data_IF_039342158800
#
_entry.id   IF_039342158800
#
_cell.length_a   1.000
_cell.length_b   1.000
_cell.length_c   1.000
_cell.angle_alpha   90.00
_cell.angle_beta   90.00
_cell.angle_gamma   90.00
#
_symmetry.space_group_name_H-M   'P 1'
#
loop_
_entity.id
_entity.type
_entity.pdbx_description
1 polymer ?
#
# COMPACT_ATOMS: atom_id res chain seq x y z
N UNK A 1 17.66 -66.15 -1.48
CA UNK A 1 17.86 -65.17 -0.68
C UNK A 1 18.44 -64.02 -1.30
N UNK A 2 17.61 -63.09 -1.62
CA UNK A 2 17.37 -62.22 -2.88
C UNK A 2 17.54 -60.65 -2.05
N UNK A 3 18.87 -59.78 -2.43
CA UNK A 3 19.32 -59.28 -1.82
C UNK A 3 18.44 -57.25 -2.21
N UNK A 4 17.82 -57.00 -1.07
CA UNK A 4 16.75 -55.60 -1.64
C UNK A 4 18.02 -54.67 -1.60
N UNK A 5 18.56 -53.80 -2.47
CA UNK A 5 19.46 -52.53 -2.47
C UNK A 5 18.25 -51.66 -2.33
N UNK A 6 18.21 -51.09 -1.54
CA UNK A 6 17.11 -49.49 -0.74
C UNK A 6 17.91 -48.46 -1.97
N UNK A 7 16.94 -47.98 -2.77
CA UNK A 7 17.58 -47.00 -3.88
C UNK A 7 16.98 -45.58 -3.02
N UNK A 8 18.39 -45.37 -2.53
CA UNK A 8 17.81 -43.80 -1.95
C UNK A 8 17.02 -43.25 -3.12
N UNK A 9 16.15 -42.41 -2.77
CA UNK A 9 15.01 -41.32 -3.79
C UNK A 9 15.91 -39.81 -3.74
N UNK A 10 16.65 -39.67 -4.64
CA UNK A 10 17.67 -38.08 -5.11
C UNK A 10 16.45 -37.16 -5.25
N UNK A 11 16.51 -36.35 -3.98
CA UNK A 11 15.42 -34.95 -4.34
C UNK A 11 16.00 -34.33 -5.49
N UNK A 12 14.77 -34.26 -6.22
CA UNK A 12 15.27 -33.18 -7.16
C UNK A 12 16.17 -31.46 -6.53
N UNK A 13 16.76 -31.02 -7.94
CA UNK A 13 17.30 -30.17 -7.38
C UNK A 13 16.13 -28.66 -7.45
N UNK A 14 16.12 -28.10 -6.30
CA UNK A 14 15.17 -27.04 -6.30
C UNK A 14 15.99 -26.02 -7.36
N UNK A 15 15.03 -25.97 -8.27
CA UNK A 15 14.62 -24.72 -9.22
C UNK A 15 15.37 -23.63 -8.32
N UNK A 16 16.48 -22.45 -8.75
CA UNK A 16 17.01 -21.18 -8.31
C UNK A 16 16.15 -20.64 -8.82
N UNK A 17 15.42 -19.71 -8.15
CA UNK A 17 14.58 -18.70 -8.08
C UNK A 17 15.23 -17.65 -8.75
N UNK A 18 14.37 -16.98 -9.64
CA UNK A 18 15.00 -15.76 -10.64
C UNK A 18 14.94 -14.40 -9.83
N UNK A 19 15.78 -13.69 -9.70
CA UNK A 19 16.18 -12.72 -9.62
C UNK A 19 14.58 -11.57 -8.53
N UNK A 20 13.79 -11.54 -9.39
CA UNK A 20 12.03 -11.27 -9.36
C UNK A 20 11.10 -12.55 -8.16
N UNK A 21 11.42 -13.41 -8.46
CA UNK A 21 10.98 -14.75 -7.89
C UNK A 21 11.62 -14.26 -6.55
N UNK A 22 12.50 -13.90 -6.26
CA UNK A 22 13.42 -13.96 -5.09
C UNK A 22 13.02 -12.65 -3.83
N UNK A 23 13.03 -11.29 -4.95
CA UNK A 23 12.56 -9.96 -4.04
C UNK A 23 10.95 -10.18 -3.89
N UNK A 24 10.41 -11.18 -4.97
CA UNK A 24 8.93 -11.47 -4.45
C UNK A 24 8.53 -12.19 -2.94
N UNK A 25 9.47 -12.98 -3.20
CA UNK A 25 9.15 -14.02 -1.73
C UNK A 25 9.85 -13.45 -0.46
N UNK A 26 10.48 -12.32 -0.65
CA UNK A 26 11.55 -11.55 0.35
C UNK A 26 10.25 -10.36 0.68
N UNK A 27 9.36 -10.01 -0.08
CA UNK A 27 8.55 -9.16 0.28
C UNK A 27 7.01 -9.99 0.50
N UNK A 28 7.10 -10.45 0.18
CA UNK A 28 5.63 -11.21 0.93
C UNK A 28 5.65 -11.62 2.22
N UNK A 29 6.95 -12.44 2.80
CA UNK A 29 7.53 -12.67 3.89
C UNK A 29 8.05 -11.39 5.12
N UNK A 30 8.28 -10.21 4.28
CA UNK A 30 8.69 -8.63 5.14
C UNK A 30 7.27 -8.33 5.56
N UNK A 31 5.85 -8.71 4.51
CA UNK A 31 4.34 -8.29 4.80
C UNK A 31 3.88 -8.97 5.97
N UNK A 32 4.14 -10.58 6.06
CA UNK A 32 3.90 -11.06 7.02
C UNK A 32 4.47 -10.88 8.60
N UNK A 33 5.43 -10.35 8.70
CA UNK A 33 6.25 -9.75 9.59
C UNK A 33 5.73 -8.42 9.94
N UNK A 34 5.50 -7.81 8.97
CA UNK A 34 4.89 -6.66 9.64
C UNK A 34 3.52 -6.90 10.23
N UNK A 35 2.77 -8.16 9.63
CA UNK A 35 1.27 -8.24 10.05
C UNK A 35 1.47 -8.60 11.70
N UNK A 36 2.48 -9.58 11.62
CA UNK A 36 2.59 -10.58 12.78
C UNK A 36 3.14 -9.51 14.21
N UNK A 37 3.91 -8.59 13.70
CA UNK A 37 4.71 -7.99 14.99
C UNK A 37 5.64 -6.68 14.80
N UNK A 38 4.89 -5.73 13.53
CA UNK A 38 4.87 -4.49 13.41
C UNK A 38 5.93 -3.94 12.80
N UNK A 39 6.14 -2.77 11.90
CA UNK A 39 7.10 -2.33 11.16
C UNK A 39 8.36 -2.30 11.66
N UNK A 40 8.43 -1.39 13.14
CA UNK A 40 9.69 -1.48 13.81
C UNK A 40 10.42 -2.72 14.36
N UNK A 41 9.70 -3.73 13.94
CA UNK A 41 10.62 -5.03 14.36
C UNK A 41 11.46 -5.59 12.78
N UNK A 42 10.76 -4.94 12.15
CA UNK A 42 11.58 -5.40 10.57
C UNK A 42 12.68 -4.90 10.79
N UNK A 43 13.96 -5.99 9.83
CA UNK A 43 15.24 -5.44 9.47
C UNK A 43 15.50 -6.93 8.22
N UNK A 44 16.61 -6.52 7.84
CA UNK A 44 16.91 -7.05 6.62
C UNK A 44 17.88 -8.67 7.34
N UNK A 45 18.46 -8.37 8.39
CA UNK A 45 19.11 -9.66 9.05
C UNK A 45 17.79 -10.62 9.72
N UNK A 46 16.37 -9.79 9.98
CA UNK A 46 15.41 -11.11 10.62
C UNK A 46 14.48 -10.93 9.82
N UNK A 47 14.62 -10.57 8.24
CA UNK A 47 13.94 -11.20 6.97
C UNK A 47 14.40 -12.14 6.76
N UNK A 48 16.00 -11.93 6.40
CA UNK A 48 16.78 -13.17 5.93
C UNK A 48 16.69 -14.81 6.26
N UNK A 49 16.61 -14.10 7.50
CA UNK A 49 16.36 -15.61 8.85
C UNK A 49 14.92 -16.35 8.36
N UNK A 50 13.76 -15.52 8.67
CA UNK A 50 12.74 -15.57 8.39
C UNK A 50 12.31 -16.48 6.53
N UNK A 51 12.59 -16.05 5.96
CA UNK A 51 12.47 -16.10 4.43
C UNK A 51 13.62 -17.28 4.44
N UNK A 52 14.73 -18.04 4.99
CA UNK A 52 15.23 -18.70 4.62
C UNK A 52 16.67 -18.30 3.82
N UNK A 53 17.06 -17.41 3.92
CA UNK A 53 18.17 -16.67 2.70
C UNK A 53 19.36 -16.13 3.65
N UNK A 54 20.39 -16.47 2.94
CA UNK A 54 21.61 -15.46 3.76
C UNK A 54 21.17 -14.43 4.19
N UNK A 55 22.40 -13.73 5.07
CA UNK A 55 22.36 -12.26 5.09
C UNK A 55 22.30 -10.90 4.09
N UNK A 56 23.51 -11.80 3.15
CA UNK A 56 24.35 -11.09 2.14
C UNK A 56 23.18 -10.62 1.02
N UNK A 57 22.11 -12.32 0.60
CA UNK A 57 20.78 -11.79 -0.61
C UNK A 57 19.99 -10.86 0.26
N UNK A 58 19.49 -10.27 1.09
CA UNK A 58 18.47 -9.59 1.45
C UNK A 58 19.34 -8.34 1.73
N UNK A 59 20.55 -8.11 1.80
CA UNK A 59 21.19 -6.69 1.48
C UNK A 59 21.59 -6.51 0.01
N UNK A 60 21.74 -7.70 -0.55
CA UNK A 60 21.38 -7.56 -2.36
C UNK A 60 20.69 -7.11 -2.65
N UNK A 61 19.26 -7.64 -2.74
CA UNK A 61 18.27 -7.11 -2.93
C UNK A 61 17.69 -5.40 -1.80
N UNK A 62 17.73 -4.82 -0.84
CA UNK A 62 17.47 -4.26 -0.78
C UNK A 62 17.98 -2.66 0.25
N UNK A 63 19.51 -3.40 -0.17
CA UNK A 63 20.69 -2.68 0.62
C UNK A 63 20.66 -1.97 1.74
N UNK A 64 19.43 -1.44 2.27
CA UNK A 64 19.00 -1.18 3.69
C UNK A 64 17.35 -1.08 3.99
N UNK A 65 17.86 -1.35 5.39
CA UNK A 65 16.09 -1.01 5.91
C UNK A 65 15.27 -0.01 5.26
N UNK A 66 15.95 0.96 5.12
CA UNK A 66 15.27 1.95 4.47
C UNK A 66 14.53 1.88 2.72
N UNK A 67 15.76 0.91 2.41
CA UNK A 67 15.60 0.73 1.23
C UNK A 67 13.96 -0.44 0.59
N UNK A 68 13.96 -1.88 1.89
CA UNK A 68 13.30 -2.30 1.90
C UNK A 68 11.73 -1.58 2.50
N UNK A 69 11.96 -0.45 3.38
CA UNK A 69 10.53 0.40 3.00
C UNK A 69 9.95 0.71 2.23
N UNK A 70 10.81 1.41 1.70
CA UNK A 70 10.39 1.63 0.09
C UNK A 70 10.17 0.63 -0.50
N UNK A 71 10.94 -0.72 -1.21
CA UNK A 71 10.56 -1.73 -2.01
C UNK A 71 9.02 -2.27 -1.65
N UNK A 72 8.61 -1.85 -0.30
CA UNK A 72 7.68 -2.76 0.86
C UNK A 72 6.45 -1.31 0.05
N UNK A 73 6.66 -0.59 0.30
CA UNK A 73 5.60 0.76 -0.19
C UNK A 73 5.07 0.51 -1.65
N UNK A 74 6.43 0.41 -2.33
CA UNK A 74 6.26 0.10 -4.18
C UNK A 74 4.95 -0.65 -4.26
N UNK A 75 5.39 -1.70 -4.07
CA UNK A 75 4.90 -3.39 -4.07
C UNK A 75 3.02 -3.33 -3.46
N UNK A 76 3.09 -2.61 -2.62
CA UNK A 76 1.57 -1.96 -2.08
C UNK A 76 0.90 -0.97 -3.34
N UNK A 77 1.78 0.65 -3.37
CA UNK A 77 1.14 0.96 -4.32
C UNK A 77 0.53 0.71 -5.73
N UNK A 78 1.26 -0.63 -6.20
CA UNK A 78 1.04 -1.31 -6.88
C UNK A 78 0.02 -2.29 -7.01
N UNK A 79 -0.03 -2.65 -6.31
CA UNK A 79 -1.29 -4.08 -5.57
C UNK A 79 -2.51 -2.94 -5.59
N UNK A 80 -3.05 -1.81 -4.94
CA UNK A 80 -3.94 -0.79 -4.88
C UNK A 80 -4.28 -0.12 -6.01
N UNK A 81 -3.37 0.61 -6.54
CA UNK A 81 -3.45 1.34 -7.60
C UNK A 81 -4.41 0.09 -7.93
N UNK A 82 -4.32 -0.67 -8.81
CA UNK A 82 -4.85 -1.52 -9.90
C UNK A 82 -6.46 -1.89 -9.02
N UNK A 83 -6.38 -1.98 -7.81
CA UNK A 83 -7.67 -2.67 -7.47
C UNK A 83 -8.93 -1.18 -7.42
N UNK A 84 -8.51 0.28 -7.06
CA UNK A 84 -8.83 0.98 -7.25
C UNK A 84 -9.25 1.65 -8.53
N UNK A 85 -8.12 1.25 -9.59
CA UNK A 85 -8.61 1.59 -11.11
C UNK A 85 -9.78 0.41 -11.27
N UNK A 86 -9.83 -0.39 -11.19
CA UNK A 86 -10.65 -1.26 -11.80
C UNK A 86 -12.18 -0.48 -11.43
N UNK A 87 -12.00 -0.66 -9.97
CA UNK A 87 -13.38 -0.15 -9.25
C UNK A 87 -13.89 0.83 -10.06
N UNK A 88 -12.91 2.05 -10.11
CA UNK A 88 -13.41 3.31 -10.85
C UNK A 88 -14.03 3.31 -12.21
N UNK A 89 -13.20 1.72 -12.87
CA UNK A 89 -13.68 2.13 -13.81
C UNK A 89 -15.50 1.51 -14.58
N UNK A 90 -15.32 0.41 -13.26
CA UNK A 90 -16.87 -0.40 -12.85
C UNK A 90 -17.44 1.03 -12.26
N UNK A 91 -17.43 2.12 -11.47
CA UNK A 91 -18.64 2.85 -11.29
C UNK A 91 -19.20 3.43 -12.16
N UNK A 92 -20.38 4.06 -11.54
CA UNK A 92 -20.60 5.07 -12.77
C UNK A 92 -20.49 6.18 -13.17
N UNK A 93 -20.99 6.95 -13.91
CA UNK A 93 -20.09 8.27 -14.49
C UNK A 93 -20.57 9.14 -13.90
N UNK A 94 -20.73 9.16 -12.63
CA UNK A 94 -21.41 10.33 -11.34
C UNK A 94 -20.61 10.86 -10.60
N UNK A 95 -20.33 12.23 -10.44
CA UNK A 95 -19.47 12.59 -8.94
C UNK A 95 -19.67 11.66 -8.04
N UNK A 96 -20.90 11.54 -7.38
CA UNK A 96 -21.37 10.55 -6.06
C UNK A 96 -20.81 9.67 -6.55
N UNK A 97 -20.81 9.00 -6.93
CA UNK A 97 -20.34 7.09 -7.96
C UNK A 97 -18.34 7.19 -7.50
N UNK A 98 -18.23 8.25 -8.50
CA UNK A 98 -16.32 8.21 -7.91
C UNK A 98 -15.89 8.84 -6.75
N UNK A 99 -17.19 9.97 -5.93
CA UNK A 99 -16.49 10.07 -4.80
C UNK A 99 -15.88 8.95 -3.67
N UNK A 100 -17.78 8.09 -3.76
CA UNK A 100 -17.95 6.79 -3.00
C UNK A 100 -16.96 5.81 -3.54
N UNK A 101 -16.35 5.57 -4.18
CA UNK A 101 -15.04 4.47 -4.82
C UNK A 101 -13.62 5.59 -4.14
N UNK A 102 -13.79 6.05 -4.95
CA UNK A 102 -12.31 6.93 -3.76
C UNK A 102 -12.60 6.93 -2.38
N UNK A 103 -13.38 7.10 -2.00
CA UNK A 103 -14.09 7.43 0.10
C UNK A 103 -13.42 5.91 0.19
N UNK A 104 -14.38 4.73 -0.43
CA UNK A 104 -14.39 3.27 -0.33
C UNK A 104 -13.10 2.33 -0.19
N UNK A 105 -12.36 2.70 -1.28
CA UNK A 105 -10.94 2.46 -1.63
C UNK A 105 -9.93 2.71 -0.74
N UNK A 106 -9.87 4.14 -0.27
CA UNK A 106 -8.91 4.63 0.51
C UNK A 106 -9.18 3.55 1.76
N UNK A 107 -10.29 3.94 2.43
CA UNK A 107 -10.88 3.90 3.93
C UNK A 107 -10.78 1.97 3.60
N UNK A 108 -11.08 1.12 2.80
CA UNK A 108 -10.69 -0.34 2.70
C UNK A 108 -9.46 -0.88 2.89
N UNK A 109 -8.68 0.51 2.05
CA UNK A 109 -7.24 -0.17 1.80
C UNK A 109 -6.56 -0.05 3.36
N UNK A 110 -6.86 1.23 4.18
CA UNK A 110 -6.24 1.38 5.15
C UNK A 110 -7.02 0.63 6.19
N UNK A 111 -8.05 -0.02 6.28
CA UNK A 111 -8.33 -0.96 6.91
C UNK A 111 -8.07 -2.36 6.75
N UNK A 112 -7.96 -2.93 5.64
CA UNK A 112 -7.17 -4.50 5.37
C UNK A 112 -6.16 -4.66 5.74
N UNK A 113 -5.12 -3.65 5.62
CA UNK A 113 -3.84 -3.60 5.81
C UNK A 113 -3.83 -2.86 7.16
N UNK A 114 -4.71 -2.59 8.20
CA UNK A 114 -4.37 -1.17 9.08
C UNK A 114 -3.73 -1.57 10.21
N UNK A 115 -2.42 -2.16 10.08
CA UNK A 115 -1.28 -2.57 10.80
C UNK A 115 -0.08 -1.90 10.25
N UNK A 116 0.13 -2.22 8.44
CA UNK A 116 1.11 -2.32 8.00
C UNK A 116 1.33 -1.26 7.12
N UNK A 117 1.04 -0.15 6.67
CA UNK A 117 1.06 0.44 5.97
C UNK A 117 1.26 2.09 7.04
N UNK A 118 0.21 1.90 7.42
CA UNK A 118 0.30 3.19 8.64
C UNK A 118 1.78 2.96 9.18
N UNK A 119 2.47 1.79 9.80
CA UNK A 119 3.28 1.64 9.92
C UNK A 119 4.69 1.84 9.58
N UNK A 120 4.65 1.38 8.18
CA UNK A 120 5.60 1.95 7.01
C UNK A 120 5.60 3.31 6.53
N UNK A 121 4.40 3.59 6.71
CA UNK A 121 4.92 4.92 6.64
C UNK A 121 4.55 6.40 7.11
N UNK A 122 4.09 5.54 8.72
CA UNK A 122 5.04 5.82 9.99
C UNK A 122 6.25 6.15 10.20
N UNK A 123 7.74 4.88 10.16
CA UNK A 123 8.63 4.67 10.07
C UNK A 123 9.23 5.67 8.73
N UNK A 124 8.62 5.63 7.06
CA UNK A 124 8.84 6.77 6.50
C UNK A 124 8.96 8.20 6.79
N UNK A 125 7.94 8.70 7.70
CA UNK A 125 8.40 9.95 8.27
C UNK A 125 9.68 9.98 9.20
N UNK A 126 10.43 9.03 9.24
CA UNK A 126 11.68 9.10 10.41
C UNK A 126 13.02 9.69 9.89
N UNK A 127 12.97 10.10 8.39
CA UNK A 127 14.15 10.48 7.66
C UNK A 127 13.17 11.09 6.59
N UNK A 128 14.73 12.42 6.20
CA UNK A 128 13.87 12.92 4.95
C UNK A 128 13.99 12.51 3.56
N UNK A 129 14.39 11.27 3.20
CA UNK A 129 14.90 10.41 2.00
C UNK A 129 13.01 9.52 1.77
N UNK A 130 12.95 9.14 2.79
CA UNK A 130 11.75 8.35 3.56
C UNK A 130 10.69 9.60 3.21
N UNK A 131 10.69 11.07 3.74
CA UNK A 131 9.74 11.44 3.97
C UNK A 131 9.44 12.01 2.36
N UNK A 132 10.72 12.27 1.65
CA UNK A 132 10.65 12.42 0.22
C UNK A 132 9.64 11.28 -0.87
N UNK A 133 9.84 9.89 -0.47
CA UNK A 133 9.03 8.61 -1.06
C UNK A 133 7.95 8.89 -0.63
N UNK A 134 7.54 9.39 0.29
CA UNK A 134 5.60 9.27 0.76
C UNK A 134 5.10 10.32 -0.03
N UNK A 135 6.21 11.85 0.11
CA UNK A 135 5.47 12.61 -0.47
C UNK A 135 5.32 12.27 -1.94
N UNK A 136 6.21 11.86 -2.99
CA UNK A 136 5.97 11.35 -4.36
C UNK A 136 4.65 10.68 -5.05
N UNK A 137 4.37 9.16 -3.68
CA UNK A 137 3.22 8.90 -3.39
C UNK A 137 1.79 9.99 -3.39
N UNK A 138 2.00 10.76 -2.28
CA UNK A 138 0.74 11.68 -2.20
C UNK A 138 0.53 12.15 -3.56
N UNK A 139 1.63 12.73 -3.79
CA UNK A 139 1.56 13.65 -5.27
C UNK A 139 0.70 12.51 -6.07
N UNK A 140 1.46 11.64 -6.54
CA UNK A 140 0.80 10.48 -7.35
C UNK A 140 -0.77 10.08 -7.61
N UNK A 141 -1.52 10.00 -5.91
CA UNK A 141 -2.01 9.87 -5.54
C UNK A 141 -3.39 11.19 -5.78
N UNK A 142 -2.78 12.14 -5.52
CA UNK A 142 -3.30 13.68 -5.70
C UNK A 142 -3.62 13.58 -7.34
N UNK A 143 -3.04 13.61 -8.24
CA UNK A 143 -3.15 13.53 -9.56
C UNK A 143 -4.08 12.74 -10.04
N UNK A 144 -3.79 11.18 -9.68
CA UNK A 144 -5.14 10.54 -10.01
C UNK A 144 -6.32 11.02 -9.68
N UNK A 145 -6.84 11.31 -8.16
CA UNK A 145 -8.09 11.51 -8.14
C UNK A 145 -8.79 12.95 -8.65
N UNK A 146 -7.47 13.70 -9.06
CA UNK A 146 -7.36 14.82 -9.89
C UNK A 146 -8.21 14.78 -11.15
N UNK A 147 -7.75 13.77 -11.94
CA UNK A 147 -8.04 13.36 -13.31
C UNK A 147 -9.41 12.74 -13.14
N UNK A 148 -9.50 11.95 -11.97
CA UNK A 148 -10.89 11.55 -12.11
C UNK A 148 -12.19 12.67 -11.83
N UNK A 149 -11.45 13.40 -11.11
CA UNK A 149 -12.91 14.47 -10.46
C UNK A 149 -12.68 15.32 -11.47
N UNK A 150 -12.07 15.86 -12.32
CA UNK A 150 -11.68 17.00 -13.37
C UNK A 150 -13.30 16.88 -14.30
N UNK A 151 -14.05 15.63 -14.91
CA UNK A 151 -15.05 15.97 -15.44
C UNK A 151 -16.19 16.89 -14.83
N UNK A 152 -16.26 16.70 -13.29
CA UNK A 152 -17.75 17.06 -12.72
C UNK A 152 -17.23 18.11 -12.07
N UNK A 153 -15.86 19.27 -12.20
CA UNK A 153 -15.14 20.27 -11.41
C UNK A 153 -15.67 21.19 -12.61
N UNK A 154 -15.97 22.57 -12.32
CA UNK A 154 -16.14 23.89 -12.81
C UNK A 154 -14.73 24.34 -13.44
N UNK A 155 -15.26 25.55 -14.52
CA UNK A 155 -13.97 26.19 -15.09
C UNK A 155 -12.54 26.54 -14.58
N UNK A 156 -12.66 26.50 -13.17
CA UNK A 156 -11.36 27.19 -12.08
C UNK A 156 -10.91 25.54 -11.97
N UNK A 157 -11.01 24.45 -11.84
CA UNK A 157 -10.78 23.09 -11.71
C UNK A 157 -10.54 23.18 -10.14
N UNK A 158 -10.32 21.96 -9.55
CA UNK A 158 -10.05 21.81 -8.34
C UNK A 158 -8.44 22.20 -7.61
N UNK A 159 -8.67 23.26 -7.02
CA UNK A 159 -7.22 23.82 -6.42
C UNK A 159 -6.63 22.94 -5.50
N UNK A 160 -5.34 22.88 -5.41
CA UNK A 160 -4.03 21.53 -5.12
C UNK A 160 -4.25 22.05 -3.74
N UNK A 161 -4.81 22.83 -3.22
CA UNK A 161 -4.91 23.03 -1.80
C UNK A 161 -6.57 22.16 -1.30
N UNK A 162 -7.78 22.20 -2.39
CA UNK A 162 -8.45 21.34 -1.97
C UNK A 162 -8.04 19.93 -2.04
N UNK A 163 -7.27 19.21 -3.04
CA UNK A 163 -6.81 17.98 -3.23
C UNK A 163 -5.71 17.54 -1.58
N UNK A 164 -5.33 18.62 -1.54
CA UNK A 164 -4.25 18.17 -0.27
C UNK A 164 -5.41 18.20 0.98
N UNK A 165 -6.52 18.93 1.28
CA UNK A 165 -7.20 18.90 2.40
C UNK A 165 -8.32 17.31 2.17
N UNK A 166 -8.85 16.95 0.98
CA UNK A 166 -9.16 15.78 0.87
C UNK A 166 -8.34 14.44 1.24
N UNK A 167 -6.92 14.48 0.67
CA UNK A 167 -6.07 13.52 1.34
C UNK A 167 -5.62 13.22 3.00
N UNK A 168 -5.78 14.79 3.46
CA UNK A 168 -5.51 14.66 4.75
C UNK A 168 -7.13 13.77 5.67
N UNK A 169 -8.01 14.60 4.68
CA UNK A 169 -9.05 13.99 5.70
C UNK A 169 -9.30 12.45 5.24
N UNK A 170 -8.90 11.89 4.39
CA UNK A 170 -8.64 10.47 4.18
C UNK A 170 -7.66 9.70 5.27
N UNK A 171 -6.66 10.30 5.46
CA UNK A 171 -6.06 9.81 6.64
C UNK A 171 -6.25 9.81 7.55
N UNK A 172 -7.07 10.82 7.64
CA UNK A 172 -7.54 11.40 9.46
C UNK A 172 -8.81 10.64 9.66
N UNK A 173 -9.64 10.21 8.71
CA UNK A 173 -10.89 9.58 8.91
C UNK A 173 -10.47 7.68 9.02
N UNK A 174 -9.64 7.87 8.38
CA UNK A 174 -9.01 6.17 7.80
C UNK A 174 -8.14 6.02 9.26
N UNK A 175 -7.61 6.61 10.04
CA UNK A 175 -6.75 6.38 11.49
C UNK A 175 -7.77 6.00 12.40
N UNK A 176 -8.94 7.26 12.39
CA UNK A 176 -9.73 7.11 13.39
C UNK A 176 -10.89 5.85 13.01
N UNK A 177 -11.05 5.45 12.20
CA UNK A 177 -11.35 3.81 12.04
C UNK A 177 -10.56 2.77 12.28
N UNK A 178 -9.66 3.00 12.25
CA UNK A 178 -8.39 1.84 12.26
C UNK A 178 -8.75 1.88 14.16
N UNK A 179 -8.19 3.34 15.13
CA UNK A 179 -8.91 3.25 16.47
C UNK A 179 -9.61 3.15 16.93
N UNK A 180 -11.06 3.05 16.21
CA UNK A 180 -12.16 2.05 16.56
C UNK A 180 -13.24 3.82 17.06
N UNK A 181 -12.43 5.14 16.86
CA UNK A 181 -13.38 5.84 17.29
C UNK A 181 -14.57 6.22 16.73
N UNK A 182 -14.58 5.54 15.17
CA UNK A 182 -15.53 5.68 13.96
C UNK A 182 -15.84 4.24 13.28
N UNK A 183 -16.82 4.22 12.52
CA UNK A 183 -17.08 3.11 12.08
C UNK A 183 -16.36 3.00 10.97
N UNK A 184 -16.19 2.45 9.95
CA UNK A 184 -15.36 2.49 8.64
C UNK A 184 -16.71 2.89 7.46
N UNK A 185 -17.92 2.62 8.18
CA UNK A 185 -18.62 3.07 7.22
C UNK A 185 -19.23 4.58 7.17
N UNK A 186 -18.87 5.24 8.42
CA UNK A 186 -19.18 6.67 8.91
C UNK A 186 -17.67 7.09 7.98
N UNK A 187 -16.47 7.22 8.14
CA UNK A 187 -15.54 7.57 7.76
C UNK A 187 -15.11 7.36 6.17
N UNK A 188 -16.30 6.66 5.40
CA UNK A 188 -16.36 6.31 4.04
C UNK A 188 -17.58 7.76 3.79
N UNK A 189 -18.48 7.67 4.56
CA UNK A 189 -19.59 8.48 4.00
C UNK A 189 -19.33 10.00 4.19
N UNK A 190 -18.25 10.20 5.50
CA UNK A 190 -17.84 11.56 5.87
C UNK A 190 -17.05 12.10 4.88
N UNK A 191 -15.90 10.84 4.23
CA UNK A 191 -15.10 11.20 3.02
C UNK A 191 -15.79 11.48 1.59
N UNK A 192 -16.17 10.97 0.98
CA UNK A 192 -17.16 10.58 -0.07
C UNK A 192 -17.68 12.41 -0.30
N UNK A 193 -18.73 12.71 1.45
CA UNK A 193 -19.59 14.06 1.13
C UNK A 193 -18.75 15.18 1.29
N UNK A 194 -17.44 14.97 1.64
CA UNK A 194 -15.92 15.66 1.81
C UNK A 194 -15.71 15.83 -0.01
N UNK A 195 -15.16 15.03 -0.56
CA UNK A 195 -15.20 14.86 -1.71
C UNK A 195 -16.39 15.45 -2.66
N UNK A 196 -17.60 15.08 -2.70
CA UNK A 196 -18.17 15.90 -3.26
C UNK A 196 -18.50 17.44 -2.79
N UNK A 197 -18.57 17.91 -1.90
CA UNK A 197 -18.23 19.27 -1.17
C UNK A 197 -17.33 19.96 -1.96
N UNK A 198 -16.03 19.56 -1.69
CA UNK A 198 -15.52 19.66 -2.40
C UNK A 198 -14.95 20.03 -4.04
N UNK A 199 -15.37 19.46 -4.34
CA UNK A 199 -15.41 19.10 -6.13
C UNK A 199 -17.05 20.14 -6.48
N UNK A 200 -17.76 20.40 -5.90
CA UNK A 200 -18.99 21.20 -6.05
C UNK A 200 -18.49 22.83 -5.63
N UNK A 201 -17.62 23.38 -4.29
CA UNK A 201 -16.99 24.53 -4.83
C UNK A 201 -16.55 25.41 -5.64
N UNK A 202 -15.90 23.94 -6.03
CA UNK A 202 -15.03 24.95 -7.45
C UNK A 202 -16.12 24.77 -8.79
N UNK A 203 -17.32 25.07 -8.67
CA UNK A 203 -18.40 25.28 -9.65
C UNK A 203 -17.80 26.80 -9.78
#
# INVERSE_FOLDING_TARGET
MTAQTSRAAQAAPQRRLSRDERQRQLLDVAWKLISDEGADTLTLGRLAAEAGVTKPVAYDHFGTRNGLLVALYEDFDVRQTAIIDAAIAASKPSLKDKAGVIAAGYVQCVMTQGREIPGVLAALGGSPELAAVKRRYQQAFIEKCQRVLAPYAGPASIPAAGMWAMLGAADGLSDAAVAGDISAEQARDELMDTIVAMVKRSK
#
